data_IF_436991901564
#
_entry.id   IF_436991901564
#
_cell.length_a   1.000
_cell.length_b   1.000
_cell.length_c   1.000
_cell.angle_alpha   90.00
_cell.angle_beta   90.00
_cell.angle_gamma   90.00
#
_symmetry.space_group_name_H-M   'P 1'
#
loop_
_entity.id
_entity.type
_entity.pdbx_description
1 polymer ?
#
# COMPACT_ATOMS: atom_id res chain seq x y z
N UNK A 1 14.76 -53.00 45.43
CA UNK A 1 14.81 -52.52 44.57
C UNK A 1 16.14 -52.49 43.24
N UNK A 2 15.90 -53.35 42.50
CA UNK A 2 17.37 -53.37 41.50
C UNK A 2 17.51 -52.28 40.73
N UNK A 3 19.49 -52.14 41.03
CA UNK A 3 20.10 -50.93 40.24
C UNK A 3 19.57 -50.91 39.16
N UNK A 4 19.01 -51.60 38.24
CA UNK A 4 19.06 -51.77 37.34
C UNK A 4 17.85 -51.06 36.70
N UNK A 5 16.92 -51.24 37.22
CA UNK A 5 15.69 -51.02 36.94
C UNK A 5 15.36 -49.24 37.63
N UNK A 6 16.59 -48.71 38.72
CA UNK A 6 16.55 -47.11 39.34
C UNK A 6 17.49 -46.56 37.85
N UNK A 7 18.30 -47.46 36.89
CA UNK A 7 19.07 -46.84 36.15
C UNK A 7 18.28 -46.74 34.59
N UNK A 8 16.99 -47.43 34.71
CA UNK A 8 16.06 -47.33 33.22
C UNK A 8 15.46 -46.80 33.43
N UNK A 9 14.68 -46.03 34.78
CA UNK A 9 13.91 -45.28 34.81
C UNK A 9 14.66 -43.87 35.15
N UNK A 10 15.43 -43.15 35.47
CA UNK A 10 16.35 -42.30 35.33
C UNK A 10 16.89 -41.95 33.73
N UNK A 11 17.10 -43.06 33.03
CA UNK A 11 18.06 -43.00 31.06
C UNK A 11 15.87 -42.53 30.86
N UNK A 12 14.94 -43.57 31.15
CA UNK A 12 13.85 -42.86 30.03
C UNK A 12 13.13 -41.53 30.58
N UNK A 13 13.43 -41.26 31.92
CA UNK A 13 12.82 -39.98 32.54
C UNK A 13 13.62 -38.92 31.58
N UNK A 14 15.12 -39.02 31.34
CA UNK A 14 15.90 -38.28 31.04
C UNK A 14 15.93 -37.96 29.58
N UNK A 15 15.44 -39.35 28.55
CA UNK A 15 15.23 -39.62 27.65
C UNK A 15 14.15 -38.45 26.93
N UNK A 16 13.31 -38.75 27.81
CA UNK A 16 11.78 -37.79 27.75
C UNK A 16 12.12 -36.28 28.49
N UNK A 17 12.74 -36.02 29.03
CA UNK A 17 13.08 -34.46 29.30
C UNK A 17 13.23 -34.11 27.95
N UNK A 18 14.84 -34.97 27.57
CA UNK A 18 15.36 -34.54 26.20
C UNK A 18 14.21 -33.80 25.05
N UNK A 19 13.63 -34.72 24.47
CA UNK A 19 12.65 -35.02 23.79
C UNK A 19 11.53 -33.71 23.90
N UNK A 20 11.16 -33.36 25.28
CA UNK A 20 10.43 -32.23 25.50
C UNK A 20 10.99 -31.06 25.36
N UNK A 21 12.34 -30.84 25.98
CA UNK A 21 13.15 -29.86 25.34
C UNK A 21 13.06 -29.59 24.07
N UNK A 22 13.36 -30.53 23.43
CA UNK A 22 13.82 -30.46 22.08
C UNK A 22 12.06 -30.29 21.00
N UNK A 23 11.16 -30.56 21.33
CA UNK A 23 9.83 -30.20 20.96
C UNK A 23 9.87 -28.83 21.51
N UNK A 24 10.00 -28.27 22.34
CA UNK A 24 9.49 -27.34 22.84
C UNK A 24 10.45 -26.14 21.98
N UNK A 25 11.73 -26.51 21.78
CA UNK A 25 12.69 -25.65 20.81
C UNK A 25 12.38 -25.86 19.34
N UNK A 26 11.88 -26.44 18.87
CA UNK A 26 11.21 -26.33 17.55
C UNK A 26 10.08 -25.36 17.51
N UNK A 27 8.85 -25.89 18.56
CA UNK A 27 8.14 -24.73 18.55
C UNK A 27 8.44 -23.39 18.76
N UNK A 28 9.02 -23.03 19.44
CA UNK A 28 9.91 -21.48 19.24
C UNK A 28 9.97 -20.85 18.41
N UNK A 29 11.12 -21.96 17.99
CA UNK A 29 11.79 -21.66 16.50
C UNK A 29 11.18 -21.09 15.25
N UNK A 30 9.79 -22.17 14.97
CA UNK A 30 9.15 -21.89 13.87
C UNK A 30 7.69 -20.83 14.70
N UNK A 31 7.72 -20.49 15.68
CA UNK A 31 7.34 -19.05 15.99
C UNK A 31 7.70 -17.89 15.58
N UNK A 32 8.90 -17.47 16.21
CA UNK A 32 10.14 -17.08 15.92
C UNK A 32 9.89 -16.22 14.22
N UNK A 33 10.37 -18.14 13.25
CA UNK A 33 10.14 -18.02 11.88
C UNK A 33 9.28 -17.38 11.28
N UNK A 34 7.67 -17.78 11.82
CA UNK A 34 6.83 -17.24 11.21
C UNK A 34 6.65 -15.53 11.48
N UNK A 35 6.81 -15.16 12.74
CA UNK A 35 6.90 -13.85 13.30
C UNK A 35 7.93 -12.64 12.08
N UNK A 36 9.18 -13.40 12.13
CA UNK A 36 10.33 -13.15 10.93
C UNK A 36 9.63 -13.13 9.29
N UNK A 37 9.08 -13.87 9.01
CA UNK A 37 8.85 -14.21 7.58
C UNK A 37 7.12 -13.07 7.71
N UNK A 38 6.27 -12.73 8.46
CA UNK A 38 5.42 -11.70 8.52
C UNK A 38 6.01 -10.05 8.41
N UNK A 39 6.97 -10.10 9.31
CA UNK A 39 7.14 -9.14 9.28
C UNK A 39 8.34 -8.83 7.89
N UNK A 40 8.72 -9.45 7.23
CA UNK A 40 9.38 -9.75 5.78
C UNK A 40 8.21 -8.85 4.85
N UNK A 41 7.20 -9.79 5.10
CA UNK A 41 6.20 -9.72 4.21
C UNK A 41 5.45 -8.40 3.81
N UNK A 42 5.14 -7.83 5.35
CA UNK A 42 4.46 -6.27 5.73
C UNK A 42 5.58 -5.12 5.25
N UNK A 43 6.52 -5.46 5.37
CA UNK A 43 7.60 -4.25 4.63
C UNK A 43 7.64 -4.52 3.30
N UNK A 44 7.23 -5.77 2.79
CA UNK A 44 7.76 -5.85 1.61
C UNK A 44 6.45 -5.07 0.73
N UNK A 45 5.04 -5.71 1.43
CA UNK A 45 3.65 -4.80 0.84
C UNK A 45 3.68 -3.52 1.19
N UNK A 46 4.28 -2.69 2.61
CA UNK A 46 4.77 -1.23 2.81
C UNK A 46 5.27 -0.74 1.81
N UNK A 47 6.41 -1.03 1.00
CA UNK A 47 7.03 -0.65 -0.24
C UNK A 47 6.27 -0.39 -1.35
N UNK A 48 5.64 -1.80 -1.12
CA UNK A 48 4.82 -1.48 -2.47
C UNK A 48 3.78 -0.85 -2.60
N UNK A 49 2.89 -0.62 -1.48
CA UNK A 49 2.06 0.55 -0.97
C UNK A 49 2.39 1.92 -1.16
N UNK A 50 3.86 2.22 -0.90
CA UNK A 50 4.70 3.54 -1.53
C UNK A 50 5.08 3.53 -2.74
N UNK A 51 5.12 2.64 -3.84
CA UNK A 51 5.45 2.96 -4.85
C UNK A 51 4.20 3.31 -5.72
N UNK A 52 3.11 2.38 -5.59
CA UNK A 52 2.23 2.95 -5.86
C UNK A 52 1.49 4.07 -5.67
N UNK A 53 1.58 4.86 -4.76
CA UNK A 53 1.26 6.12 -4.36
C UNK A 53 2.05 7.13 -5.03
N UNK A 54 3.55 6.63 -5.70
CA UNK A 54 4.11 7.34 -5.74
C UNK A 54 3.62 8.00 -7.36
N UNK A 55 4.12 6.32 -7.75
CA UNK A 55 3.78 6.23 -9.25
C UNK A 55 1.92 7.14 -9.67
N UNK A 56 0.59 7.18 -8.79
CA UNK A 56 -0.53 7.61 -8.99
C UNK A 56 0.05 8.83 -9.18
N UNK A 57 0.95 9.42 -8.44
CA UNK A 57 1.15 11.14 -8.73
C UNK A 57 1.58 11.58 -10.42
N UNK A 58 2.31 10.53 -10.69
CA UNK A 58 2.47 10.75 -12.04
C UNK A 58 1.79 10.33 -13.18
N UNK A 59 0.69 9.37 -12.96
CA UNK A 59 -0.95 8.98 -13.44
C UNK A 59 -1.66 10.17 -13.82
N UNK A 60 -1.48 11.03 -12.27
CA UNK A 60 -2.02 12.33 -12.70
C UNK A 60 -1.79 13.57 -13.56
N UNK A 61 -0.56 13.88 -13.50
CA UNK A 61 0.43 14.36 -14.44
C UNK A 61 0.12 14.71 -16.23
N UNK A 62 0.30 12.94 -16.46
CA UNK A 62 0.46 12.28 -17.60
C UNK A 62 -1.50 12.17 -18.34
N UNK A 63 -2.06 12.29 -17.43
CA UNK A 63 -3.36 12.35 -18.16
C UNK A 63 -4.10 13.60 -18.43
N UNK A 64 -3.21 14.90 -17.90
CA UNK A 64 -2.98 16.48 -17.55
C UNK A 64 -2.72 16.20 -19.27
N UNK A 65 -1.50 16.07 -19.94
CA UNK A 65 -0.80 16.16 -20.69
C UNK A 65 -0.97 15.78 -21.90
N UNK A 66 -2.21 14.58 -21.76
CA UNK A 66 -2.80 14.04 -23.01
C UNK A 66 -3.21 15.21 -23.80
N UNK A 67 -3.21 14.93 -25.83
CA UNK A 67 -3.70 15.92 -26.11
C UNK A 67 -5.05 15.21 -27.05
N UNK A 68 -5.68 14.06 -26.92
CA UNK A 68 -6.70 13.54 -27.71
C UNK A 68 -7.19 12.64 -26.53
N UNK A 69 -8.75 12.22 -26.95
CA UNK A 69 -9.56 11.49 -26.10
C UNK A 69 -9.06 10.29 -25.72
N UNK A 70 -8.33 9.59 -26.85
CA UNK A 70 -7.90 8.25 -27.32
C UNK A 70 -6.93 8.05 -26.08
N UNK A 71 -6.16 9.15 -26.15
CA UNK A 71 -4.96 9.19 -25.09
C UNK A 71 -5.37 9.03 -23.78
N UNK A 72 -6.24 10.32 -22.94
CA UNK A 72 -6.79 10.30 -21.44
C UNK A 72 -7.92 9.03 -21.66
N UNK A 73 -8.53 8.48 -22.06
CA UNK A 73 -8.72 7.39 -21.52
C UNK A 73 -8.59 6.37 -21.11
N UNK A 74 -7.15 6.17 -21.68
CA UNK A 74 -5.96 4.67 -20.44
C UNK A 74 -6.19 5.82 -19.03
N UNK A 75 -5.56 6.68 -18.79
CA UNK A 75 -6.18 7.35 -17.61
C UNK A 75 -7.22 7.60 -16.99
N UNK A 76 -8.49 7.18 -17.35
CA UNK A 76 -9.82 7.16 -17.08
C UNK A 76 -9.57 6.11 -15.19
N UNK A 77 -8.93 5.24 -15.32
CA UNK A 77 -8.88 5.09 -13.70
C UNK A 77 -7.29 4.88 -13.16
N UNK A 78 -7.08 5.29 -11.88
CA UNK A 78 -5.79 5.35 -11.46
C UNK A 78 -5.50 4.18 -11.26
N UNK A 79 -4.63 3.37 -11.76
CA UNK A 79 -4.51 2.02 -11.48
C UNK A 79 -3.58 1.70 -10.38
N UNK A 80 -2.61 2.67 -10.19
CA UNK A 80 -1.52 2.83 -9.29
C UNK A 80 -2.34 3.06 -7.96
N UNK A 81 -3.51 3.89 -8.29
CA UNK A 81 -4.09 4.18 -6.76
C UNK A 81 -4.95 3.67 -6.30
N UNK A 82 -5.72 2.58 -7.55
CA UNK A 82 -6.73 1.39 -7.39
C UNK A 82 -5.59 0.42 -6.16
N UNK A 83 -4.60 -0.19 -6.56
CA UNK A 83 -3.67 -0.88 -5.98
C UNK A 83 -3.10 -0.87 -4.53
N UNK A 84 -2.95 0.55 -5.11
CA UNK A 84 -2.58 0.85 -3.03
C UNK A 84 -3.68 0.85 -1.73
N UNK A 85 -5.44 1.28 -2.90
CA UNK A 85 -6.49 0.96 -2.08
C UNK A 85 -6.45 -0.54 -1.51
N UNK A 86 -6.08 -1.10 -2.75
CA UNK A 86 -6.11 -3.03 -2.92
C UNK A 86 -5.59 -3.62 -1.62
N UNK A 87 -4.14 -2.83 -1.37
CA UNK A 87 -2.86 -2.70 -0.46
C UNK A 87 -3.26 -2.57 1.09
N UNK A 88 -4.54 -1.12 1.05
CA UNK A 88 -4.52 -1.34 2.40
C UNK A 88 -5.55 -1.74 2.92
N UNK A 89 -6.60 -2.26 2.38
CA UNK A 89 -7.59 -3.40 2.70
C UNK A 89 -7.14 -4.94 3.03
N UNK A 90 -5.83 -4.77 2.99
CA UNK A 90 -5.58 -6.51 3.37
C UNK A 90 -4.65 -6.39 3.93
N UNK A 91 -3.89 -5.45 4.22
CA UNK A 91 -2.36 -5.12 4.88
C UNK A 91 -2.42 -4.07 5.77
N UNK A 92 -2.47 -2.59 5.85
CA UNK A 92 -2.70 -1.36 6.45
C UNK A 92 -3.93 -1.09 6.05
N UNK A 93 -4.61 -0.98 6.77
CA UNK A 93 -5.68 -0.82 7.33
C UNK A 93 -6.39 0.66 7.62
N UNK A 94 -4.84 0.94 8.22
CA UNK A 94 -4.73 2.83 8.37
C UNK A 94 -5.03 3.78 7.34
N UNK A 95 -4.35 3.10 6.27
CA UNK A 95 -3.88 3.85 5.18
C UNK A 95 -6.15 3.84 4.28
N UNK A 96 -6.44 2.67 4.96
CA UNK A 96 -8.14 2.99 3.70
C UNK A 96 -8.52 4.07 3.40
N UNK A 97 -8.65 4.77 4.33
CA UNK A 97 -9.76 5.73 4.28
C UNK A 97 -8.93 7.19 3.48
N UNK A 98 -7.80 7.05 3.75
CA UNK A 98 -7.25 8.56 2.90
C UNK A 98 -6.94 8.12 1.14
N UNK A 99 -6.35 5.88 1.21
CA UNK A 99 -6.40 6.00 -0.05
C UNK A 99 -7.56 5.68 -0.86
N UNK A 100 -8.80 6.02 0.24
CA UNK A 100 -10.24 5.92 -0.62
C UNK A 100 -10.56 7.54 -1.12
N UNK A 101 -10.21 8.30 -0.53
CA UNK A 101 -10.25 9.69 -0.39
C UNK A 101 -9.38 9.99 -1.44
N UNK A 102 -8.01 10.12 -1.36
CA UNK A 102 -6.82 10.00 -2.53
C UNK A 102 -8.21 10.11 -4.23
N UNK A 103 -8.30 8.16 -4.36
CA UNK A 103 -9.10 7.60 -5.77
C UNK A 103 -10.25 8.43 -6.37
N UNK A 104 -11.28 9.29 -5.13
CA UNK A 104 -11.98 10.05 -5.22
C UNK A 104 -12.20 10.92 -5.85
N UNK A 105 -10.87 12.01 -5.19
CA UNK A 105 -10.15 12.88 -5.74
C UNK A 105 -9.72 12.58 -6.99
N UNK A 106 -9.04 12.07 -7.54
CA UNK A 106 -8.32 11.70 -8.36
C UNK A 106 -9.68 11.61 -9.73
N UNK A 107 -10.84 10.79 -9.35
CA UNK A 107 -12.10 10.61 -10.41
C UNK A 107 -12.97 11.95 -10.61
N UNK A 108 -12.80 12.76 -9.30
CA UNK A 108 -13.57 14.00 -9.53
C UNK A 108 -12.50 15.20 -10.55
N UNK A 109 -11.01 14.86 -10.39
CA UNK A 109 -10.43 15.63 -11.18
C UNK A 109 -10.35 15.47 -12.56
N UNK A 110 -10.34 13.95 -12.71
CA UNK A 110 -10.33 13.79 -13.79
C UNK A 110 -11.84 14.10 -14.84
N UNK A 111 -12.44 13.72 -14.29
CA UNK A 111 -14.20 14.78 -15.00
C UNK A 111 -14.05 15.70 -15.28
N UNK A 112 -13.22 16.86 -14.48
CA UNK A 112 -12.95 17.79 -14.61
C UNK A 112 -12.01 17.81 -15.85
N UNK A 113 -11.13 17.15 -16.37
CA UNK A 113 -10.51 17.80 -16.94
C UNK A 113 -11.09 17.12 -18.58
N UNK A 114 -12.01 15.46 -18.36
CA UNK A 114 -12.77 15.44 -19.74
C UNK A 114 -13.63 16.84 -20.28
N UNK A 115 -14.74 17.37 -19.11
CA UNK A 115 -15.44 18.20 -19.77
C UNK A 115 -14.76 19.13 -20.04
N UNK A 116 -13.78 19.68 -19.74
CA UNK A 116 -12.88 21.08 -20.37
C UNK A 116 -12.61 20.82 -21.62
N UNK A 117 -11.99 19.48 -22.09
CA UNK A 117 -11.89 19.18 -23.57
C UNK A 117 -12.34 19.82 -24.53
N UNK A 118 -12.06 20.53 -25.66
CA UNK A 118 -12.50 20.76 -26.70
C UNK A 118 -11.01 20.11 -28.03
N UNK A 119 -11.67 19.25 -29.03
CA UNK A 119 -10.92 19.05 -30.08
C UNK A 119 -10.27 19.83 -30.87
N UNK A 120 -10.45 21.29 -30.71
CA UNK A 120 -10.38 22.60 -31.94
C UNK A 120 -9.33 23.15 -31.01
N UNK A 121 -9.14 22.65 -30.08
CA UNK A 121 -7.77 23.25 -28.96
C UNK A 121 -6.25 22.36 -28.84
N UNK A 122 -5.42 22.76 -29.81
CA UNK A 122 -4.07 21.85 -29.88
C UNK A 122 -3.32 21.81 -28.29
N UNK A 123 -3.68 22.17 -26.88
CA UNK A 123 -3.38 22.03 -25.56
C UNK A 123 -3.54 20.95 -25.29
N UNK A 124 -2.97 20.42 -23.96
CA UNK A 124 -3.30 19.28 -22.97
C UNK A 124 -4.64 19.81 -22.07
N UNK A 125 -5.05 18.81 -21.56
CA UNK A 125 -6.25 18.77 -21.00
C UNK A 125 -5.93 20.03 -19.70
N UNK A 126 -4.99 19.24 -19.26
CA UNK A 126 -4.68 20.78 -17.90
C UNK A 126 -4.48 21.35 -18.33
N UNK A 127 -4.22 22.45 -19.43
CA UNK A 127 -3.83 23.62 -20.00
C UNK A 127 -5.24 24.47 -20.34
N UNK A 128 -6.24 23.32 -21.15
CA UNK A 128 -7.88 23.48 -21.50
C UNK A 128 -8.46 23.38 -20.03
N UNK A 129 -8.39 22.86 -19.34
CA UNK A 129 -8.91 22.92 -18.06
C UNK A 129 -8.87 24.53 -17.13
N UNK A 130 -7.34 24.31 -17.36
CA UNK A 130 -7.01 25.65 -16.77
C UNK A 130 -7.65 27.31 -17.26
N UNK A 131 -8.20 26.65 -18.20
CA UNK A 131 -8.28 27.99 -19.74
C UNK A 131 -10.02 28.12 -19.43
N UNK A 132 -10.39 26.98 -19.60
CA UNK A 132 -12.12 26.94 -19.79
C UNK A 132 -13.38 26.50 -18.71
N UNK A 133 -11.95 26.05 -17.33
CA UNK A 133 -13.42 25.63 -16.40
C UNK A 133 -12.26 25.66 -15.14
N UNK A 134 -11.42 27.18 -15.17
CA UNK A 134 -10.03 27.29 -13.91
C UNK A 134 -11.01 26.96 -12.69
N UNK A 135 -12.15 27.61 -12.37
CA UNK A 135 -12.10 27.40 -10.60
C UNK A 135 -12.71 25.81 -10.15
N UNK A 136 -13.00 25.33 -11.10
CA UNK A 136 -13.41 23.74 -10.77
C UNK A 136 -11.73 22.80 -11.04
N UNK A 137 -11.50 23.18 -12.15
CA UNK A 137 -9.99 22.52 -11.96
C UNK A 137 -8.60 22.90 -10.67
N UNK A 138 -8.72 24.11 -10.43
CA UNK A 138 -7.99 24.39 -9.51
C UNK A 138 -8.41 24.10 -8.27
N UNK A 139 -9.64 23.97 -7.72
CA UNK A 139 -10.60 23.20 -6.76
C UNK A 139 -10.31 21.82 -6.54
N UNK A 140 -10.37 21.07 -7.92
CA UNK A 140 -10.37 20.03 -8.06
C UNK A 140 -8.37 19.16 -7.80
N UNK A 141 -7.63 20.21 -8.19
CA UNK A 141 -6.20 20.15 -8.01
C UNK A 141 -5.73 20.11 -6.34
N UNK A 142 -6.47 21.46 -6.15
CA UNK A 142 -6.16 21.53 -4.43
C UNK A 142 -6.52 20.20 -3.77
N UNK A 143 -8.18 19.68 -4.13
CA UNK A 143 -8.25 18.27 -3.10
C UNK A 143 -7.26 16.97 -3.79
N UNK A 144 -6.98 16.88 -4.50
CA UNK A 144 -5.70 15.75 -4.85
C UNK A 144 -4.42 16.19 -4.19
N UNK A 145 -3.82 17.53 -4.38
CA UNK A 145 -2.91 17.66 -3.42
C UNK A 145 -2.98 17.26 -2.01
N UNK A 146 -4.33 18.04 -1.39
CA UNK A 146 -4.97 17.76 0.00
C UNK A 146 -4.91 16.09 0.49
N UNK A 147 -5.58 15.38 -0.10
CA UNK A 147 -5.21 13.93 -0.32
C UNK A 147 -4.12 13.38 -0.09
N UNK A 148 -3.34 13.45 -1.09
CA UNK A 148 -1.75 13.25 -0.90
C UNK A 148 -1.15 13.34 0.28
N UNK A 149 -0.87 14.74 0.44
CA UNK A 149 -0.44 14.97 1.65
C UNK A 149 -0.93 14.16 3.11
N UNK A 150 -2.32 13.86 3.46
CA UNK A 150 -3.06 12.63 3.97
C UNK A 150 -2.07 11.69 3.97
N UNK A 151 -1.93 11.30 2.72
CA UNK A 151 -1.31 9.77 2.46
C UNK A 151 0.22 10.12 2.73
N UNK A 152 0.85 11.37 2.51
CA UNK A 152 2.39 11.52 2.99
C UNK A 152 2.30 11.47 4.62
N UNK A 153 1.58 12.23 5.25
CA UNK A 153 1.67 12.09 6.63
C UNK A 153 1.40 10.63 7.14
N UNK A 154 0.25 9.77 6.44
CA UNK A 154 0.43 8.35 7.38
C UNK A 154 1.49 7.89 6.76
N UNK A 155 2.27 7.89 5.54
CA UNK A 155 3.43 7.28 5.50
C UNK A 155 4.76 7.36 6.19
N UNK A 156 4.37 8.70 6.82
CA UNK A 156 5.86 8.77 7.65
C UNK A 156 5.53 8.62 8.84
N UNK A 157 3.91 8.29 9.32
CA UNK A 157 3.63 8.32 10.63
C UNK A 157 3.73 6.72 11.16
N UNK A 158 3.85 5.78 9.83
CA UNK A 158 3.73 3.88 10.23
C UNK A 158 4.88 4.20 9.72
N UNK A 159 5.84 4.78 9.01
CA UNK A 159 6.85 4.34 8.71
C UNK A 159 8.22 3.49 9.83
N UNK A 160 7.95 3.79 11.17
CA UNK A 160 8.94 2.99 11.89
C UNK A 160 7.92 1.58 12.06
N UNK A 161 6.48 1.79 11.95
CA UNK A 161 5.78 -0.01 11.93
C UNK A 161 6.24 -0.74 11.19
N UNK A 162 6.66 -0.60 10.30
CA UNK A 162 6.93 -1.53 8.64
C UNK A 162 8.14 -1.34 8.45
N UNK A 163 8.78 -0.57 8.66
CA UNK A 163 10.39 -0.38 8.24
C UNK A 163 11.68 -1.17 8.88
N UNK A 164 11.04 -1.24 10.39
CA UNK A 164 12.04 -2.53 11.15
C UNK A 164 11.84 -3.66 10.76
N UNK A 165 12.41 -4.53 10.22
CA UNK A 165 13.03 -6.32 10.26
C UNK A 165 13.89 -6.74 10.76
#
# INVERSE_FOLDING_TARGET
>A
MDKTVLISVVSASSALAGVLVSQFAVLLKEHLNKKHLKNVLLREKYEQLMDCIQESLVWSVEAGECKSMDEITKYGVNIPARKAFSLSLIYFPEFRDACADFQNNYVAHYEVLIKSYRNDVSYGFSTQAAAHNREAFERTGENIALARQALDELVVLYSHKYAQA
#
